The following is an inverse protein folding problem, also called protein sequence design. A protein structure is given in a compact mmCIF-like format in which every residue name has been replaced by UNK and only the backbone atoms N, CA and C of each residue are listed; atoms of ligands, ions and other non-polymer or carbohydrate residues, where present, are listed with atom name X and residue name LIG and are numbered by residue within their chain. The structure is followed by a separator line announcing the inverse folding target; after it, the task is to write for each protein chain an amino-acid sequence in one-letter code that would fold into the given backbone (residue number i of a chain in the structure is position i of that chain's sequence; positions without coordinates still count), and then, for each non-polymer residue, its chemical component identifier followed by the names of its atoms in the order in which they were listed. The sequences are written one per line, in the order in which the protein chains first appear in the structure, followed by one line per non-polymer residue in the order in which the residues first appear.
data_IF_350597092529
#
_entry.id   IF_350597092529
#
_cell.length_a   1.000
_cell.length_b   1.000
_cell.length_c   1.000
_cell.angle_alpha   90.00
_cell.angle_beta   90.00
_cell.angle_gamma   90.00
#
_symmetry.space_group_name_H-M   'P 1'
#
loop_
_entity.id
_entity.type
_entity.pdbx_description
1 polymer ?
#
# COMPACT_ATOMS: atom_id res chain seq x y z
N UNK A 1 30.67 28.39 5.17
CA UNK A 1 29.58 29.39 4.19
C UNK A 1 27.92 28.22 4.09
N UNK A 2 27.48 28.59 5.35
CA UNK A 2 25.90 27.90 5.45
C UNK A 2 25.28 28.09 4.51
N UNK A 3 24.81 27.72 3.47
CA UNK A 3 24.06 27.94 1.92
C UNK A 3 22.25 27.47 2.84
N UNK A 4 21.45 28.53 3.29
CA UNK A 4 19.94 28.56 3.52
C UNK A 4 19.10 27.59 2.69
N UNK A 5 19.87 26.78 1.57
CA UNK A 5 19.40 25.65 1.33
C UNK A 5 19.32 24.58 2.55
N UNK A 6 20.20 23.92 3.17
CA UNK A 6 20.49 22.87 4.11
C UNK A 6 19.29 23.28 5.08
N UNK A 7 18.64 24.41 5.12
CA UNK A 7 17.83 24.52 6.60
C UNK A 7 16.56 24.63 6.11
N UNK A 8 16.15 24.54 5.08
CA UNK A 8 15.13 24.09 4.07
C UNK A 8 14.84 22.45 4.32
N UNK A 9 15.89 21.67 4.35
CA UNK A 9 15.38 20.35 4.91
C UNK A 9 16.34 20.24 6.13
N UNK A 10 16.10 21.14 6.63
CA UNK A 10 16.36 20.78 8.19
C UNK A 10 16.29 19.09 8.58
N UNK A 11 16.46 18.31 9.52
CA UNK A 11 16.12 17.53 10.47
C UNK A 11 15.15 17.52 10.67
N UNK A 12 14.41 18.43 10.93
CA UNK A 12 12.68 18.50 11.60
C UNK A 12 11.70 18.63 10.18
N UNK A 13 12.22 19.57 9.32
CA UNK A 13 11.35 19.26 7.96
C UNK A 13 11.36 17.86 7.67
N UNK A 14 12.46 17.40 7.36
CA UNK A 14 12.20 15.74 7.19
C UNK A 14 11.48 14.99 7.68
N UNK A 15 11.20 14.99 9.22
CA UNK A 15 11.46 14.24 10.54
C UNK A 15 9.53 14.44 10.37
N UNK A 16 9.02 15.97 9.75
CA UNK A 16 7.69 16.09 10.31
C UNK A 16 6.88 15.64 8.81
N UNK A 17 7.64 15.55 7.44
CA UNK A 17 7.18 15.12 6.39
C UNK A 17 6.87 13.38 6.44
N UNK A 18 7.97 12.60 7.31
CA UNK A 18 7.80 11.28 7.30
C UNK A 18 7.16 10.82 8.10
N UNK A 19 7.08 11.78 9.33
CA UNK A 19 5.53 11.33 10.39
C UNK A 19 3.91 11.56 9.32
N UNK A 20 4.28 12.36 9.35
CA UNK A 20 2.76 12.44 8.27
C UNK A 20 2.53 11.44 7.41
N UNK A 21 3.88 10.92 6.52
CA UNK A 21 3.41 9.88 6.01
C UNK A 21 3.11 8.71 6.45
N UNK A 22 3.80 8.77 7.07
CA UNK A 22 3.35 7.14 8.57
C UNK A 22 1.98 7.25 8.86
N UNK A 23 1.50 8.45 9.38
CA UNK A 23 0.65 8.47 10.24
C UNK A 23 -0.64 8.62 9.05
N UNK A 24 -0.74 8.71 8.07
CA UNK A 24 -1.90 8.61 6.76
C UNK A 24 -1.73 7.27 6.39
N UNK A 25 -0.42 6.85 6.19
CA UNK A 25 -0.34 5.16 6.06
C UNK A 25 -0.66 4.07 7.04
N UNK A 26 -0.70 4.42 8.05
CA UNK A 26 -0.73 4.10 9.47
C UNK A 26 -2.71 3.58 9.56
N UNK A 27 -3.15 5.29 9.31
CA UNK A 27 -4.74 5.34 9.56
C UNK A 27 -5.14 4.63 8.22
N UNK A 28 -4.80 4.86 6.93
CA UNK A 28 -5.03 3.57 5.98
C UNK A 28 -4.74 2.58 5.88
N UNK A 29 -3.77 1.33 6.56
CA UNK A 29 -3.63 0.41 6.70
C UNK A 29 -4.58 -0.10 7.71
N UNK A 30 -5.11 0.56 8.87
CA UNK A 30 -6.03 -0.05 9.69
C UNK A 30 -7.38 -0.26 9.18
N UNK A 31 -7.84 1.24 8.41
CA UNK A 31 -9.13 0.95 7.51
C UNK A 31 -9.09 -0.69 6.73
N UNK A 32 -8.34 -0.75 6.35
CA UNK A 32 -8.12 -1.95 5.72
C UNK A 32 -8.16 -2.88 5.91
N UNK A 33 -7.94 -3.10 6.70
CA UNK A 33 -7.89 -4.44 7.95
C UNK A 33 -9.52 -4.31 8.35
N UNK A 34 -9.91 -3.36 8.75
CA UNK A 34 -11.25 -3.63 9.14
C UNK A 34 -12.34 -3.72 8.38
N UNK A 35 -11.80 -3.20 6.98
CA UNK A 35 -12.95 -3.88 5.56
C UNK A 35 -12.71 -4.77 5.55
N UNK A 36 -11.22 -5.40 5.39
CA UNK A 36 -11.04 -6.98 5.18
C UNK A 36 -11.24 -8.04 6.30
N UNK A 37 -12.00 -7.81 7.26
CA UNK A 37 -12.38 -8.26 8.34
C UNK A 37 -13.81 -8.38 8.77
N UNK A 38 -15.02 -7.21 7.65
CA UNK A 38 -16.22 -6.99 7.26
C UNK A 38 -16.15 -7.97 6.19
N UNK A 39 -15.82 -7.79 4.82
CA UNK A 39 -15.64 -8.47 3.66
C UNK A 39 -15.99 -10.00 3.72
N UNK A 40 -14.94 -10.27 4.03
CA UNK A 40 -14.34 -11.65 4.20
C UNK A 40 -15.39 -12.64 5.45
N UNK A 41 -15.83 -14.02 4.75
CA UNK A 41 -15.97 -15.05 6.28
C UNK A 41 -14.92 -15.68 6.91
N UNK A 42 -15.25 -15.68 8.17
CA UNK A 42 -14.07 -16.32 8.73
C UNK A 42 -13.02 -17.35 8.21
N UNK A 43 -13.70 -18.16 7.68
CA UNK A 43 -12.96 -19.30 7.27
C UNK A 43 -11.95 -19.00 6.14
N UNK A 44 -12.10 -17.57 5.59
CA UNK A 44 -11.17 -17.43 4.44
C UNK A 44 -10.25 -16.38 4.82
N UNK A 45 -10.50 -15.76 5.57
CA UNK A 45 -9.86 -14.24 6.22
C UNK A 45 -8.28 -14.48 6.44
N UNK A 46 -7.63 -15.89 6.74
CA UNK A 46 -6.67 -15.95 7.08
C UNK A 46 -5.75 -16.24 5.85
N UNK A 47 -6.54 -16.74 4.53
CA UNK A 47 -6.21 -17.18 3.27
C UNK A 47 -5.83 -15.78 2.81
N UNK A 48 -6.97 -14.82 2.70
CA UNK A 48 -6.47 -13.67 2.18
C UNK A 48 -5.49 -12.97 2.81
N UNK A 49 -5.24 -12.55 3.97
CA UNK A 49 -4.26 -12.04 4.76
C UNK A 49 -2.69 -12.58 4.42
N UNK A 50 -2.59 -13.98 4.25
CA UNK A 50 -1.56 -14.75 4.01
C UNK A 50 -0.89 -13.94 2.50
N UNK A 51 -1.97 -14.13 1.33
CA UNK A 51 -1.48 -14.09 0.41
C UNK A 51 -1.21 -12.47 -0.31
N UNK A 52 -1.89 -11.25 0.65
CA UNK A 52 -1.56 -10.16 0.40
C UNK A 52 -0.30 -9.67 1.35
N UNK A 53 -0.16 -9.85 2.00
CA UNK A 53 1.38 -9.76 3.17
C UNK A 53 2.62 -10.90 1.94
N UNK A 54 2.41 -11.45 1.66
CA UNK A 54 3.51 -12.30 0.76
C UNK A 54 3.74 -11.90 -0.51
N UNK A 55 2.73 -10.76 -1.28
CA UNK A 55 2.69 -10.70 -2.42
C UNK A 55 3.38 -9.07 -1.97
N UNK A 56 2.81 -8.41 -0.64
CA UNK A 56 3.40 -7.14 -0.79
C UNK A 56 4.76 -7.10 -0.46
N UNK A 57 5.49 -8.24 0.31
CA UNK A 57 6.38 -8.31 1.05
C UNK A 57 7.24 -8.61 -0.24
N UNK A 58 6.73 -9.50 -1.35
CA UNK A 58 7.44 -9.48 -2.35
C UNK A 58 7.67 -8.55 -3.29
N UNK A 59 6.31 -7.68 -3.60
CA UNK A 59 6.35 -6.24 -4.54
C UNK A 59 7.00 -5.22 -3.54
N UNK A 60 6.99 -5.27 -2.34
CA UNK A 60 7.19 -3.94 -2.39
C UNK A 60 8.37 -4.05 -1.32
N UNK A 61 7.93 -4.93 -0.74
CA UNK A 61 9.70 -5.34 0.86
C UNK A 61 10.95 -5.97 0.35
N UNK A 62 10.91 -6.26 -1.02
CA UNK A 62 12.66 -7.28 -1.67
C UNK A 62 12.48 -6.60 -2.66
N UNK A 63 11.26 -6.05 -3.91
CA UNK A 63 12.16 -5.84 -4.94
C UNK A 63 12.21 -4.06 -4.67
N UNK A 64 11.96 -3.25 -3.84
CA UNK A 64 12.08 -1.81 -3.47
C UNK A 64 14.00 -1.79 -3.38
N UNK A 65 14.18 -2.42 -2.09
CA UNK A 65 15.93 -2.49 -1.92
C UNK A 65 16.39 -2.53 -3.05
N UNK A 66 16.33 -3.46 -3.83
CA UNK A 66 17.02 -4.11 -5.17
C UNK A 66 16.85 -3.44 -6.07
N UNK A 67 15.90 -2.65 -6.52
CA UNK A 67 15.55 -1.69 -7.45
C UNK A 67 16.44 -0.44 -6.98
N UNK A 68 16.22 0.22 -5.65
CA UNK A 68 16.87 1.26 -5.71
C UNK A 68 18.05 1.20 -4.88
N UNK A 69 18.73 0.02 -4.91
CA UNK A 69 20.16 -0.65 -5.09
C UNK A 69 20.30 -0.58 -6.59
N UNK A 70 20.02 -0.64 -7.60
CA UNK A 70 20.32 -0.45 -8.93
C UNK A 70 20.29 0.92 -9.18
N UNK A 71 19.50 1.94 -8.93
CA UNK A 71 19.20 3.02 -9.34
C UNK A 71 20.35 3.93 -8.75
N UNK A 72 20.97 3.37 -7.46
CA UNK A 72 22.07 3.83 -6.93
C UNK A 72 23.53 3.99 -7.19
N UNK A 73 23.47 2.46 -7.77
CA UNK A 73 24.70 2.85 -9.06
C UNK A 73 24.46 2.71 -10.16
N UNK A 74 23.63 3.10 -10.36
CA UNK A 74 23.13 4.35 -12.28
C UNK A 74 23.63 5.79 -11.74
N UNK A 75 22.86 5.74 -10.61
CA UNK A 75 23.06 7.71 -10.21
C UNK A 75 24.31 7.85 -10.46
N UNK A 76 25.50 6.89 -9.35
CA UNK A 76 27.16 7.21 -9.38
C UNK A 76 27.77 7.10 -10.31
N UNK A 77 27.53 6.02 -11.29
CA UNK A 77 28.15 5.74 -13.09
C UNK A 77 27.65 7.07 -13.46
N UNK A 78 26.52 7.74 -13.86
CA UNK A 78 25.76 8.78 -14.50
C UNK A 78 26.16 9.74 -14.05
N UNK A 79 26.47 9.99 -12.58
CA UNK A 79 26.84 10.95 -11.92
C UNK A 79 26.13 11.92 -11.54
N UNK A 80 24.78 11.82 -11.78
CA UNK A 80 23.07 12.48 -11.86
C UNK A 80 22.16 12.02 -10.86
N UNK A 81 21.35 12.41 -9.83
CA UNK A 81 20.29 12.28 -9.48
C UNK A 81 19.37 11.92 -9.76
N UNK A 82 18.52 12.10 -11.76
CA UNK A 82 17.67 11.39 -12.06
C UNK A 82 17.20 9.79 -12.11
N UNK A 83 17.97 9.08 -11.64
CA UNK A 83 17.45 7.94 -11.66
C UNK A 83 16.83 7.41 -10.15
N UNK A 84 17.36 7.96 -9.07
CA UNK A 84 16.67 8.13 -8.12
C UNK A 84 15.36 8.92 -8.21
N UNK A 85 15.30 9.94 -8.80
CA UNK A 85 14.17 10.92 -8.59
C UNK A 85 13.03 9.93 -9.52
N UNK A 86 13.57 9.48 -10.67
CA UNK A 86 12.44 8.46 -11.08
C UNK A 86 11.80 7.17 -10.67
N UNK A 87 13.03 6.86 -9.88
CA UNK A 87 12.51 5.62 -8.67
C UNK A 87 11.64 6.28 -7.89
N UNK A 88 11.87 7.58 -7.25
CA UNK A 88 10.73 8.00 -6.35
C UNK A 88 9.24 8.46 -7.21
N UNK A 89 9.40 8.83 -8.53
CA UNK A 89 8.10 9.42 -9.60
C UNK A 89 7.43 7.86 -9.57
N UNK A 90 8.23 7.20 -9.92
CA UNK A 90 7.42 5.14 -10.52
C UNK A 90 6.88 4.63 -8.59
N UNK A 91 7.05 5.11 -7.62
CA UNK A 91 6.75 4.67 -6.35
C UNK A 91 5.63 5.99 -6.03
N UNK A 92 5.29 6.88 -6.70
CA UNK A 92 4.11 8.00 -6.80
C UNK A 92 3.02 7.35 -7.59
N UNK A 93 3.37 7.32 -8.65
CA UNK A 93 2.78 6.35 -9.78
C UNK A 93 1.87 5.43 -9.42
N UNK A 94 1.99 4.48 -9.06
CA UNK A 94 2.20 2.91 -8.36
C UNK A 94 1.22 3.42 -7.19
N UNK A 95 1.21 4.49 -6.41
CA UNK A 95 0.65 4.68 -5.56
C UNK A 95 -1.13 5.71 -5.67
N UNK A 96 -0.96 6.40 -6.91
CA UNK A 96 -1.88 6.72 -7.12
C UNK A 96 -2.91 5.74 -7.65
N UNK A 97 -2.22 4.80 -9.00
CA UNK A 97 -3.08 3.76 -9.29
C UNK A 97 -3.62 2.82 -8.30
N UNK A 98 -2.59 2.57 -7.16
CA UNK A 98 -3.26 1.87 -6.56
C UNK A 98 -4.59 2.57 -5.21
N UNK A 99 -4.63 3.57 -4.99
CA UNK A 99 -5.90 4.82 -4.22
C UNK A 99 -6.90 4.88 -5.74
N UNK A 100 -6.55 4.59 -6.94
CA UNK A 100 -7.91 4.88 -8.35
C UNK A 100 -8.09 3.35 -7.98
N UNK A 101 -7.46 2.51 -7.85
CA UNK A 101 -8.02 1.12 -8.28
C UNK A 101 -9.27 0.94 -7.09
N UNK A 102 -8.65 1.51 -5.48
CA UNK A 102 -9.72 1.27 -4.62
C UNK A 102 -10.80 2.04 -4.86
N UNK A 103 -10.51 3.40 -5.35
CA UNK A 103 -11.66 4.36 -5.23
C UNK A 103 -12.59 3.89 -6.19
N UNK A 104 -12.19 2.82 -7.44
CA UNK A 104 -13.53 1.93 -7.92
C UNK A 104 -14.01 0.96 -8.13
N UNK A 105 -12.67 0.23 -7.13
CA UNK A 105 -13.35 -1.16 -6.93
C UNK A 105 -13.57 -1.82 -5.42
N UNK A 106 -13.31 -0.19 -4.63
CA UNK A 106 -14.00 -0.59 -3.72
C UNK A 106 -15.25 -0.25 -3.05
N UNK A 107 -15.63 -1.38 -2.36
CA UNK A 107 -16.86 -2.01 -1.83
C UNK A 107 -17.36 -0.90 -0.53
N UNK A 108 -18.50 -0.25 -0.44
CA UNK A 108 -18.45 0.33 0.53
C UNK A 108 -19.34 -0.49 1.48
N UNK A 109 -18.66 -0.61 2.72
CA UNK A 109 -19.05 -1.28 4.06
C UNK A 109 -19.79 0.36 5.07
N UNK A 110 -19.44 1.12 4.86
CA UNK A 110 -19.96 2.10 6.18
C UNK A 110 -21.53 1.97 5.94
N UNK A 111 -21.77 1.20 7.16
CA UNK A 111 -23.40 1.07 7.80
C UNK A 111 -24.06 0.31 7.30
N UNK A 112 -23.41 -0.53 6.79
CA UNK A 112 -24.46 -1.79 6.20
C UNK A 112 -24.34 -3.06 6.99
N UNK A 113 -25.37 -3.80 7.70
CA UNK A 113 -25.51 -4.53 8.58
C UNK A 113 -24.73 -5.93 8.02
N UNK A 114 -24.14 -6.75 8.89
CA UNK A 114 -23.15 -7.74 8.64
C UNK A 114 -24.26 -8.71 8.01
N UNK A 115 -25.73 -8.91 7.76
CA UNK A 115 -26.67 -10.05 7.23
C UNK A 115 -26.88 -9.29 6.23
N UNK A 116 -26.56 -7.93 5.61
CA UNK A 116 -26.96 -7.65 4.21
C UNK A 116 -25.69 -8.26 3.02
N UNK A 117 -24.39 -8.03 3.38
CA UNK A 117 -22.92 -8.43 3.14
C UNK A 117 -23.17 -9.66 3.11
N UNK A 118 -23.58 -10.60 3.72
CA UNK A 118 -23.50 -12.32 4.06
C UNK A 118 -24.57 -13.15 3.00
N UNK A 119 -25.61 -12.42 2.79
CA UNK A 119 -26.37 -12.68 1.76
C UNK A 119 -26.09 -13.05 0.52
N UNK A 120 -25.75 -12.14 0.11
CA UNK A 120 -25.51 -11.47 -1.64
C UNK A 120 -24.11 -12.89 -1.83
N UNK A 121 -23.03 -12.63 -1.36
CA UNK A 121 -21.99 -13.25 -1.06
C UNK A 121 -22.38 -15.01 -0.95
N UNK A 122 -22.90 -15.49 -0.22
CA UNK A 122 -23.94 -17.04 0.11
C UNK A 122 -24.40 -17.16 -1.11
N UNK A 123 -25.20 -16.09 -1.54
CA UNK A 123 -25.71 -16.82 -2.93
C UNK A 123 -25.11 -17.33 -4.05
N UNK A 124 -23.93 -16.77 -4.61
CA UNK A 124 -23.14 -16.70 -5.58
C UNK A 124 -22.18 -18.22 -5.01
N UNK A 125 -22.20 -18.93 -4.29
CA UNK A 125 -21.60 -19.63 -3.90
C UNK A 125 -22.35 -21.14 -4.37
N UNK A 126 -22.23 -21.66 -5.73
CA UNK A 126 -23.23 -22.79 -5.79
C UNK A 126 -22.97 -23.82 -4.81
N UNK A 127 -23.80 -24.44 -4.79
CA UNK A 127 -23.30 -25.86 -3.98
C UNK A 127 -22.76 -26.60 -4.00
N UNK A 128 -21.78 -26.58 -3.42
CA UNK A 128 -20.69 -27.25 -2.59
C UNK A 128 -20.83 -28.26 -1.79
N UNK A 129 -22.52 -28.51 -2.22
CA UNK A 129 -22.81 -30.11 -1.26
C UNK A 129 -21.85 -31.01 -1.67
N UNK A 130 -21.79 -31.30 -0.43
CA UNK A 130 -21.78 -33.67 -0.12
C UNK A 130 -20.78 -34.30 -0.56
N UNK A 131 -19.72 -34.37 -0.06
CA UNK A 131 -19.13 -35.76 -0.29
C UNK A 131 -18.38 -36.07 1.46
#
# INVERSE_FOLDING_TARGET
RGSPLREQLSAFTLTACFSCIFFVASAAASAAMLTVSEVFPMEIRARAVSVFWGLGTAAGGASGPMLFGYLLQLSETTGTKGPIVAGYALGAVLMLVAALAEAILGVDCEGKSLEAIGAEVVQLMPQAADG
#
